data_IF_970719144208
#
_entry.id   IF_970719144208
#
_cell.length_a   1.000
_cell.length_b   1.000
_cell.length_c   1.000
_cell.angle_alpha   90.00
_cell.angle_beta   90.00
_cell.angle_gamma   90.00
#
_symmetry.space_group_name_H-M   'P 1'
#
loop_
_entity.id
_entity.type
_entity.pdbx_description
1 polymer ?
#
# COMPACT_ATOMS: atom_id res chain seq x y z
N UNK A 1 -14.86 -0.79 21.92
CA UNK A 1 -16.20 -0.46 20.95
C UNK A 1 -15.81 -0.51 19.48
N UNK A 2 -14.65 0.09 19.10
CA UNK A 2 -13.92 0.21 18.13
C UNK A 2 -13.86 -1.02 16.86
N UNK A 3 -13.41 -1.96 17.68
CA UNK A 3 -12.92 -3.51 16.34
C UNK A 3 -14.33 -3.79 16.33
N UNK A 4 -15.53 -3.90 16.90
CA UNK A 4 -16.68 -4.47 16.16
C UNK A 4 -16.55 -3.77 15.43
N UNK A 5 -16.79 -2.35 14.71
CA UNK A 5 -17.25 -1.85 13.52
C UNK A 5 -16.49 -2.16 12.46
N UNK A 6 -15.32 -2.48 12.58
CA UNK A 6 -13.97 -2.67 11.55
C UNK A 6 -14.71 -4.35 11.55
N UNK A 7 -15.37 -4.84 12.28
CA UNK A 7 -15.11 -6.69 11.68
C UNK A 7 -16.54 -6.66 10.71
N UNK A 8 -17.86 -5.70 11.94
CA UNK A 8 -19.29 -5.70 10.80
C UNK A 8 -18.88 -5.30 9.37
N UNK A 9 -17.93 -4.21 9.18
CA UNK A 9 -17.70 -3.68 8.02
C UNK A 9 -16.82 -4.59 7.19
N UNK A 10 -15.95 -5.32 7.68
CA UNK A 10 -15.34 -6.41 6.99
C UNK A 10 -16.27 -7.14 6.04
N UNK A 11 -17.24 -7.72 7.21
CA UNK A 11 -18.11 -8.71 6.17
C UNK A 11 -19.03 -8.37 5.39
N UNK A 12 -19.47 -6.79 5.41
CA UNK A 12 -20.37 -6.35 3.84
C UNK A 12 -19.46 -5.91 2.77
N UNK A 13 -18.34 -5.72 2.87
CA UNK A 13 -17.40 -4.93 1.58
C UNK A 13 -16.60 -6.48 0.99
N UNK A 14 -17.12 -7.59 1.92
CA UNK A 14 -16.33 -8.48 1.18
C UNK A 14 -17.15 -9.59 0.34
N UNK A 15 -18.62 -8.48 -0.41
CA UNK A 15 -19.18 -8.80 -1.20
C UNK A 15 -19.29 -8.31 -2.19
N UNK A 16 -18.71 -7.27 -2.38
CA UNK A 16 -18.11 -6.00 -3.37
C UNK A 16 -16.89 -6.02 -3.89
N UNK A 17 -16.14 -7.17 -4.74
CA UNK A 17 -14.78 -7.07 -4.81
C UNK A 17 -14.44 -6.65 -6.47
N UNK A 18 -14.24 -5.84 -6.35
CA UNK A 18 -13.61 -5.65 -8.52
C UNK A 18 -11.96 -6.44 -8.35
N UNK A 19 -12.45 -6.95 -9.49
CA UNK A 19 -11.46 -7.57 -10.15
C UNK A 19 -10.93 -6.73 -11.97
N UNK A 20 -9.86 -5.80 -11.74
CA UNK A 20 -9.56 -5.02 -12.85
C UNK A 20 -9.21 -5.79 -14.16
N UNK A 21 -9.73 -5.87 -15.24
CA UNK A 21 -9.40 -6.78 -16.58
C UNK A 21 -8.68 -6.99 -16.79
N UNK A 22 -7.39 -5.30 -16.51
CA UNK A 22 -5.83 -5.59 -16.72
C UNK A 22 -5.28 -6.17 -15.93
N UNK A 23 -5.78 -6.33 -14.60
CA UNK A 23 -5.20 -7.29 -13.56
C UNK A 23 -5.28 -8.68 -13.71
N UNK A 24 -6.84 -8.91 -14.04
CA UNK A 24 -6.78 -10.15 -14.61
C UNK A 24 -6.09 -10.86 -15.31
N UNK A 25 -5.86 -10.28 -16.87
CA UNK A 25 -5.08 -10.71 -17.53
C UNK A 25 -3.80 -11.07 -17.31
N UNK A 26 -3.06 -10.28 -16.51
CA UNK A 26 -1.86 -10.35 -15.65
C UNK A 26 -1.60 -11.70 -14.75
N UNK A 27 -2.86 -11.95 -13.87
CA UNK A 27 -2.71 -13.11 -13.05
C UNK A 27 -3.24 -14.39 -14.11
N UNK A 28 -3.78 -14.02 -14.87
CA UNK A 28 -4.03 -15.43 -16.06
C UNK A 28 -2.83 -15.59 -16.52
N UNK A 29 -1.87 -14.88 -17.19
CA UNK A 29 -0.57 -15.19 -17.94
C UNK A 29 0.51 -15.86 -16.70
N UNK A 30 0.36 -14.74 -15.47
CA UNK A 30 1.28 -15.31 -13.97
C UNK A 30 0.93 -16.89 -14.39
N UNK A 31 -0.47 -17.76 -14.12
CA UNK A 31 -0.94 -18.91 -13.91
C UNK A 31 -0.42 -20.16 -15.10
N UNK A 32 -0.33 -19.21 -16.25
CA UNK A 32 -0.38 -19.76 -17.57
C UNK A 32 1.70 -20.46 -17.48
N UNK A 33 2.23 -18.91 -17.51
CA UNK A 33 3.61 -18.89 -17.72
C UNK A 33 4.70 -18.31 -16.47
N UNK A 34 4.07 -17.32 -15.79
CA UNK A 34 4.74 -16.91 -14.40
C UNK A 34 5.27 -18.17 -13.35
N UNK A 35 5.69 -17.54 -12.19
CA UNK A 35 6.10 -18.45 -11.03
C UNK A 35 5.89 -17.48 -9.82
N UNK A 36 6.21 -16.47 -10.11
CA UNK A 36 5.84 -15.18 -9.05
C UNK A 36 5.17 -14.26 -9.69
N UNK A 37 3.84 -14.18 -8.67
CA UNK A 37 3.26 -12.32 -8.81
C UNK A 37 3.71 -11.78 -7.48
N UNK A 38 4.04 -11.02 -7.22
CA UNK A 38 4.59 -9.87 -6.36
C UNK A 38 3.43 -8.45 -6.19
N UNK A 39 2.49 -8.28 -5.39
CA UNK A 39 1.78 -7.26 -5.13
C UNK A 39 3.15 -5.85 -4.28
N UNK A 40 3.12 -5.08 -5.31
CA UNK A 40 4.14 -4.18 -3.95
C UNK A 40 2.70 -2.64 -4.31
N UNK A 41 2.38 -2.22 -2.94
CA UNK A 41 1.61 -1.07 -3.28
C UNK A 41 1.58 -1.09 -1.57
N UNK A 42 1.23 0.26 -1.38
CA UNK A 42 1.43 0.70 0.21
C UNK A 42 -0.18 0.06 1.17
N UNK A 43 -0.21 0.38 2.38
CA UNK A 43 -1.44 0.25 2.55
C UNK A 43 -2.80 0.32 2.20
N UNK A 44 -3.96 -0.22 2.54
CA UNK A 44 -4.68 -0.01 2.04
C UNK A 44 -5.45 -0.25 0.39
N UNK A 45 -4.15 -0.18 -0.56
CA UNK A 45 -4.86 -0.51 -1.82
C UNK A 45 -5.29 -2.10 -2.24
N UNK A 46 -5.28 -2.74 -1.15
CA UNK A 46 -6.65 -3.96 -1.45
C UNK A 46 -5.78 -5.56 -1.75
N UNK A 47 -4.45 -5.44 -1.56
CA UNK A 47 -3.53 -6.22 -2.27
C UNK A 47 -3.99 -7.30 -1.27
N UNK A 48 -3.90 -7.62 -0.51
CA UNK A 48 -4.55 -9.50 0.08
C UNK A 48 -6.26 -9.64 0.13
N UNK A 49 -7.20 -8.09 -0.21
CA UNK A 49 -8.04 -8.62 -0.64
C UNK A 49 -8.55 -9.08 -2.44
N UNK A 50 -7.20 -8.50 -2.83
CA UNK A 50 -7.41 -8.88 -4.58
C UNK A 50 -6.93 -10.13 -4.71
N UNK A 51 -5.71 -10.56 -3.72
CA UNK A 51 -4.73 -11.63 -4.04
C UNK A 51 -6.06 -12.98 -3.14
N UNK A 52 -6.79 -12.92 -2.35
CA UNK A 52 -7.85 -13.75 -1.91
C UNK A 52 -9.03 -13.84 -3.02
N UNK A 53 -9.44 -12.93 -3.55
CA UNK A 53 -10.17 -12.79 -4.64
C UNK A 53 -9.76 -13.75 -6.18
N UNK A 54 -8.35 -13.83 -6.47
CA UNK A 54 -8.07 -14.25 -7.73
C UNK A 54 -7.67 -15.76 -7.16
N UNK A 55 -7.31 -16.09 -6.08
CA UNK A 55 -7.15 -16.91 -5.61
C UNK A 55 -8.30 -18.22 -4.95
N UNK A 56 -9.67 -17.51 -4.98
CA UNK A 56 -10.55 -18.32 -4.31
C UNK A 56 -10.63 -19.66 -5.36
N UNK A 57 -10.99 -20.62 -4.34
CA UNK A 57 -11.18 -21.78 -5.19
C UNK A 57 -10.04 -22.47 -5.43
N UNK A 58 -8.68 -22.45 -4.88
CA UNK A 58 -7.18 -22.69 -5.74
C UNK A 58 -6.76 -23.46 -4.17
N UNK A 59 -6.29 -24.38 -4.46
CA UNK A 59 -5.22 -25.19 -3.04
C UNK A 59 -4.41 -24.05 -2.73
N UNK A 60 -4.22 -23.03 -1.46
CA UNK A 60 -3.64 -22.40 -1.49
C UNK A 60 -3.03 -22.28 0.12
N UNK A 61 -1.53 -22.21 0.38
CA UNK A 61 -0.87 -22.18 1.75
C UNK A 61 -0.54 -21.03 1.99
N UNK A 62 -0.99 -20.21 2.92
CA UNK A 62 -0.76 -18.84 2.78
C UNK A 62 0.15 -18.66 4.50
N UNK A 63 1.16 -17.49 4.39
CA UNK A 63 2.20 -17.48 5.50
C UNK A 63 2.35 -15.65 6.33
N UNK A 64 2.36 -15.25 6.83
CA UNK A 64 2.79 -14.01 7.13
C UNK A 64 4.42 -13.82 7.13
N UNK A 65 5.12 -13.22 6.78
CA UNK A 65 6.47 -12.69 7.24
C UNK A 65 6.41 -11.77 8.74
N UNK A 66 5.42 -11.37 8.96
CA UNK A 66 5.12 -11.00 10.36
C UNK A 66 4.83 -11.59 11.27
N UNK A 67 4.91 -12.69 11.20
CA UNK A 67 4.85 -14.17 11.77
C UNK A 67 6.71 -14.32 12.57
N UNK A 68 6.66 -14.08 13.71
CA UNK A 68 8.13 -15.15 14.15
C UNK A 68 8.15 -16.51 13.86
N UNK A 69 7.34 -17.33 14.20
CA UNK A 69 7.03 -18.92 13.22
C UNK A 69 7.24 -19.27 11.86
N UNK A 70 7.19 -17.97 10.91
CA UNK A 70 7.09 -18.15 9.88
C UNK A 70 8.01 -19.30 8.91
N UNK A 71 8.40 -20.40 8.68
CA UNK A 71 9.14 -20.82 7.73
C UNK A 71 8.61 -21.10 6.77
N UNK A 72 9.79 -21.03 6.04
CA UNK A 72 9.50 -21.34 4.33
C UNK A 72 9.08 -22.91 4.55
N UNK A 73 7.79 -23.38 4.11
CA UNK A 73 7.98 -24.41 3.82
C UNK A 73 8.58 -25.43 2.72
N UNK A 74 8.89 -26.80 2.88
CA UNK A 74 9.58 -27.63 2.20
C UNK A 74 8.48 -27.65 1.03
N UNK A 75 9.22 -28.13 -0.59
CA UNK A 75 8.33 -28.59 -1.69
C UNK A 75 7.59 -29.24 -1.77
N UNK A 76 7.65 -30.42 -0.36
CA UNK A 76 6.95 -31.53 -1.08
C UNK A 76 5.27 -31.53 -0.29
N UNK A 77 4.78 -30.73 0.36
CA UNK A 77 3.56 -30.17 1.19
C UNK A 77 2.47 -30.42 -0.26
N UNK A 78 1.03 -30.22 0.51
CA UNK A 78 0.05 -30.62 -0.24
C UNK A 78 -0.37 -29.06 -0.78
N UNK A 79 0.28 -27.78 -1.51
CA UNK A 79 -0.44 -26.95 -1.98
C UNK A 79 0.14 -26.86 -3.62
N UNK A 80 -0.45 -25.65 -4.06
CA UNK A 80 -0.22 -25.38 -5.20
C UNK A 80 0.18 -24.05 -5.34
N UNK A 81 -0.25 -23.48 -4.46
CA UNK A 81 0.15 -21.92 -4.50
C UNK A 81 0.47 -21.41 -2.66
N UNK A 82 1.61 -20.62 -2.67
CA UNK A 82 2.16 -20.21 -1.99
C UNK A 82 2.07 -18.88 -1.73
N UNK A 83 1.15 -18.42 -0.72
CA UNK A 83 0.95 -16.64 -0.27
C UNK A 83 1.67 -16.47 0.80
N UNK A 84 2.38 -15.40 0.51
CA UNK A 84 2.95 -14.71 1.85
C UNK A 84 3.46 -13.57 2.05
N UNK A 85 2.53 -12.92 2.96
CA UNK A 85 2.15 -11.34 3.35
C UNK A 85 2.98 -10.92 4.17
N UNK A 86 3.29 -9.42 4.07
CA UNK A 86 3.84 -8.58 4.54
C UNK A 86 5.72 -8.47 4.12
N UNK A 87 5.72 -9.09 3.34
CA UNK A 87 7.31 -9.84 2.68
C UNK A 87 8.17 -8.80 3.17
N UNK A 88 8.01 -7.39 2.93
CA UNK A 88 8.85 -6.50 3.28
C UNK A 88 9.50 -6.73 5.05
N UNK A 89 8.94 -7.43 5.95
CA UNK A 89 9.38 -7.54 7.36
C UNK A 89 10.51 -8.83 7.56
N UNK A 90 10.37 -9.58 5.96
CA UNK A 90 11.45 -10.79 5.45
C UNK A 90 13.03 -10.20 5.47
N UNK A 91 13.69 -9.82 6.70
CA UNK A 91 14.81 -9.00 5.76
C UNK A 91 15.83 -9.78 6.01
N UNK A 92 15.63 -10.84 6.53
CA UNK A 92 17.04 -11.66 6.61
C UNK A 92 17.28 -12.94 5.34
N UNK A 93 18.60 -12.38 5.05
CA UNK A 93 19.27 -12.91 4.09
C UNK A 93 19.24 -14.26 4.01
N UNK A 94 19.33 -14.90 4.91
CA UNK A 94 19.26 -16.73 4.35
C UNK A 94 17.46 -16.97 4.40
N UNK A 95 16.76 -16.62 4.95
CA UNK A 95 14.79 -16.66 4.85
C UNK A 95 14.75 -15.81 3.11
N UNK A 96 15.27 -14.91 2.83
CA UNK A 96 14.91 -14.35 1.23
C UNK A 96 15.43 -15.87 0.12
N UNK A 97 16.95 -15.81 0.89
CA UNK A 97 17.66 -16.88 -0.30
C UNK A 97 17.19 -18.23 -0.53
N UNK A 98 16.21 -18.82 0.97
CA UNK A 98 15.65 -20.15 1.19
C UNK A 98 14.24 -20.19 0.35
N UNK A 99 13.56 -18.42 0.40
CA UNK A 99 12.16 -18.64 -0.63
C UNK A 99 12.53 -18.27 -2.24
N UNK A 100 14.12 -17.80 -2.52
CA UNK A 100 14.58 -17.73 -4.11
C UNK A 100 15.10 -19.02 -4.41
N UNK A 101 15.25 -20.10 -3.30
CA UNK A 101 15.60 -21.58 -4.11
C UNK A 101 14.04 -22.11 -3.73
N UNK A 102 13.27 -22.10 -3.38
CA UNK A 102 12.23 -22.72 -3.17
C UNK A 102 11.39 -22.62 -4.39
N UNK A 103 11.36 -21.29 -4.77
CA UNK A 103 11.13 -20.67 -6.56
C UNK A 103 11.61 -21.45 -7.43
N UNK A 104 12.79 -21.58 -7.52
CA UNK A 104 13.71 -22.66 -8.56
C UNK A 104 13.97 -23.72 -8.51
N UNK A 105 13.55 -24.20 -7.12
CA UNK A 105 13.15 -25.94 -6.85
C UNK A 105 11.94 -26.51 -7.25
N UNK A 106 10.81 -25.69 -7.05
CA UNK A 106 9.86 -26.07 -7.09
C UNK A 106 9.06 -26.06 -8.43
N UNK A 107 9.28 -26.49 -9.59
CA UNK A 107 8.15 -25.49 -10.58
C UNK A 107 7.10 -26.18 -11.26
N UNK A 108 6.54 -26.55 -10.45
CA UNK A 108 4.89 -26.69 -10.03
C UNK A 108 4.47 -25.88 -9.41
N UNK A 109 4.59 -25.37 -8.73
CA UNK A 109 4.17 -24.46 -7.45
C UNK A 109 4.31 -23.15 -8.01
N UNK A 110 3.64 -22.17 -7.49
CA UNK A 110 3.51 -20.78 -7.65
C UNK A 110 3.37 -20.28 -6.67
N UNK A 111 3.92 -18.71 -6.84
CA UNK A 111 4.48 -17.99 -5.74
C UNK A 111 3.38 -16.91 -5.87
N UNK A 112 2.71 -16.18 -4.28
CA UNK A 112 2.20 -15.18 -4.58
C UNK A 112 2.55 -14.10 -3.59
N UNK A 113 3.40 -12.69 -3.74
CA UNK A 113 3.83 -11.84 -2.63
C UNK A 113 3.49 -10.81 -2.25
N UNK A 114 2.71 -10.71 -1.38
CA UNK A 114 2.09 -9.20 -0.30
C UNK A 114 2.98 -8.22 0.12
N UNK A 115 3.66 -7.49 -0.59
CA UNK A 115 4.62 -6.67 -0.08
C UNK A 115 3.93 -5.12 -0.09
N UNK A 116 4.53 -4.36 1.25
CA UNK A 116 4.29 -2.60 0.99
C UNK A 116 5.28 -2.30 0.72
N UNK A 117 6.57 -2.57 0.27
CA UNK A 117 7.94 -2.49 -0.09
C UNK A 117 8.10 -3.16 -1.74
N UNK A 118 8.97 -2.72 -2.33
CA UNK A 118 9.46 -2.95 -3.73
C UNK A 118 10.07 -4.47 -3.40
N UNK A 119 9.87 -5.38 -4.64
CA UNK A 119 10.71 -6.68 -4.71
C UNK A 119 12.35 -6.99 -4.05
N UNK A 120 12.55 -7.70 -3.12
CA UNK A 120 13.46 -7.60 -2.91
C UNK A 120 15.01 -7.71 -3.87
N UNK A 121 16.17 -7.55 -3.86
CA UNK A 121 17.38 -7.53 -4.39
C UNK A 121 17.44 -9.47 -5.59
N UNK A 122 17.06 -10.43 -4.54
CA UNK A 122 17.23 -11.32 -4.63
C UNK A 122 15.98 -11.98 -5.37
N UNK A 123 14.94 -11.08 -6.20
CA UNK A 123 14.32 -11.62 -6.24
C UNK A 123 13.99 -11.16 -8.17
N UNK A 124 14.64 -10.23 -8.57
CA UNK A 124 14.69 -9.53 -9.40
C UNK A 124 15.15 -9.70 -10.76
N UNK A 125 15.92 -10.77 -10.20
CA UNK A 125 16.15 -11.96 -11.88
C UNK A 125 14.96 -12.88 -12.06
N UNK A 126 14.28 -13.29 -11.38
CA UNK A 126 12.53 -13.49 -11.67
C UNK A 126 12.21 -12.92 -12.62
N UNK A 127 11.74 -11.27 -11.84
CA UNK A 127 11.61 -10.50 -12.71
C UNK A 127 12.04 -9.64 -14.16
N UNK A 128 13.17 -10.04 -14.77
CA UNK A 128 14.25 -9.80 -15.57
C UNK A 128 14.01 -10.94 -16.67
N UNK A 129 13.82 -12.31 -16.17
CA UNK A 129 13.92 -13.16 -17.40
C UNK A 129 12.14 -13.41 -17.33
N UNK A 130 11.17 -12.68 -16.80
CA UNK A 130 9.85 -12.80 -17.20
C UNK A 130 8.73 -14.09 -16.36
N UNK A 131 9.33 -14.35 -15.30
CA UNK A 131 8.96 -15.55 -14.60
C UNK A 131 8.70 -14.48 -12.84
N UNK A 132 8.60 -13.58 -13.34
CA UNK A 132 7.92 -12.76 -11.78
C UNK A 132 7.14 -11.29 -12.73
N UNK A 133 5.31 -11.38 -12.22
CA UNK A 133 4.89 -10.38 -12.61
C UNK A 133 4.89 -9.82 -11.28
N UNK A 134 4.77 -8.45 -11.22
CA UNK A 134 4.62 -7.31 -10.81
C UNK A 134 3.89 -6.50 -10.81
N UNK A 135 2.31 -6.56 -9.56
CA UNK A 135 1.49 -5.58 -9.61
C UNK A 135 1.73 -4.15 -8.52
N UNK A 136 2.53 -2.78 -9.01
CA UNK A 136 2.06 -2.07 -8.38
C UNK A 136 0.93 -1.29 -8.01
N UNK A 137 1.39 0.01 -7.37
CA UNK A 137 0.00 0.96 -6.90
C UNK A 137 -0.55 1.29 -7.90
N UNK A 138 -0.04 1.91 -9.20
CA UNK A 138 -0.57 1.99 -10.35
C UNK A 138 -1.49 1.24 -11.07
N UNK A 139 -1.25 0.04 -10.67
CA UNK A 139 -1.58 -1.17 -11.52
C UNK A 139 -3.42 -1.10 -10.42
N UNK A 140 -3.12 -0.99 -9.33
CA UNK A 140 -3.92 -1.22 -8.12
C UNK A 140 -5.69 0.26 -8.15
N UNK A 141 -4.84 1.17 -8.74
CA UNK A 141 -5.66 2.41 -8.43
C UNK A 141 -6.91 2.39 -9.01
N UNK A 142 -8.13 2.84 -8.36
CA UNK A 142 -9.60 2.82 -9.53
C UNK A 142 -9.57 4.01 -10.69
N UNK A 143 -10.36 3.62 -11.42
CA UNK A 143 -10.41 4.50 -12.73
C UNK A 143 -11.72 4.66 -12.32
N UNK A 144 -12.40 5.69 -13.31
CA UNK A 144 -13.90 5.81 -13.48
C UNK A 144 -14.94 4.81 -13.32
N UNK A 145 -14.34 3.78 -14.57
CA UNK A 145 -15.32 2.93 -14.32
C UNK A 145 -15.01 1.66 -13.28
N UNK A 146 -14.32 1.85 -12.31
CA UNK A 146 -14.01 1.09 -10.95
C UNK A 146 -15.13 1.44 -10.30
N UNK A 147 -14.81 3.02 -9.85
CA UNK A 147 -15.64 3.48 -9.19
C UNK A 147 -16.92 3.19 -9.19
N UNK A 148 -17.58 3.47 -10.56
CA UNK A 148 -19.24 3.28 -11.22
C UNK A 148 -19.67 2.14 -10.82
N UNK A 149 -18.26 0.87 -11.11
CA UNK A 149 -18.70 -0.58 -10.90
C UNK A 149 -19.10 -0.82 -9.65
N UNK A 150 -18.10 -0.07 -8.58
CA UNK A 150 -18.28 -0.63 -6.97
C UNK A 150 -19.67 -0.02 -6.63
N UNK A 151 -20.23 1.50 -6.84
CA UNK A 151 -21.40 1.93 -6.58
C UNK A 151 -22.87 1.18 -6.94
N UNK A 152 -22.31 0.43 -8.21
CA UNK A 152 -23.48 -0.32 -9.04
C UNK A 152 -23.78 -1.70 -7.88
N UNK A 153 -22.20 -2.13 -7.50
CA UNK A 153 -22.62 -3.35 -6.62
C UNK A 153 -23.04 -2.61 -5.34
N UNK A 154 -22.61 -1.82 -4.86
CA UNK A 154 -23.16 -1.39 -3.93
C UNK A 154 -25.22 -0.68 -3.34
N UNK A 155 -25.81 -0.84 -5.28
CA UNK A 155 -26.96 -0.20 -5.41
C UNK A 155 -26.94 1.26 -4.88
N UNK A 156 -26.06 1.85 -5.21
CA UNK A 156 -26.30 3.31 -4.94
C UNK A 156 -26.22 4.23 -6.41
N UNK A 157 -27.29 4.52 -6.46
CA UNK A 157 -26.89 5.76 -7.93
C UNK A 157 -26.03 6.57 -7.60
N UNK A 158 -25.24 6.95 -8.77
CA UNK A 158 -23.88 7.86 -8.83
C UNK A 158 -23.75 9.12 -9.92
N UNK A 159 -23.82 10.14 -10.38
CA UNK A 159 -23.46 10.31 -11.24
C UNK A 159 -22.43 10.66 -11.87
N UNK A 160 -21.79 11.10 -12.72
CA UNK A 160 -20.63 11.55 -13.26
C UNK A 160 -19.53 12.64 -12.86
N UNK A 161 -20.65 13.60 -12.24
CA UNK A 161 -19.61 14.39 -11.97
C UNK A 161 -19.77 13.87 -10.86
N UNK A 162 -19.98 13.31 -9.15
CA UNK A 162 -19.65 12.81 -7.93
C UNK A 162 -18.73 11.96 -8.78
N UNK A 163 -18.73 10.92 -9.47
CA UNK A 163 -17.72 9.94 -9.62
C UNK A 163 -16.41 11.04 -9.64
N UNK A 164 -16.40 11.84 -10.81
CA UNK A 164 -14.88 12.77 -10.91
C UNK A 164 -14.51 13.29 -9.74
N UNK A 165 -15.28 13.97 -8.86
CA UNK A 165 -15.13 14.35 -7.24
C UNK A 165 -14.30 13.34 -6.45
N UNK A 166 -15.32 12.16 -6.66
CA UNK A 166 -14.69 11.15 -5.70
C UNK A 166 -13.10 10.70 -6.49
N UNK A 167 -12.90 10.86 -7.70
CA UNK A 167 -11.29 10.43 -8.53
C UNK A 167 -10.58 11.54 -8.18
N UNK A 168 -11.14 12.63 -7.89
CA UNK A 168 -10.15 14.28 -7.60
C UNK A 168 -9.39 14.23 -6.32
N UNK A 169 -10.93 13.45 -5.02
CA UNK A 169 -10.25 13.75 -4.00
C UNK A 169 -9.29 12.37 -3.48
N UNK A 170 -9.90 11.31 -4.04
CA UNK A 170 -9.23 10.01 -3.36
C UNK A 170 -7.78 9.56 -4.63
N UNK A 171 -7.64 10.42 -5.63
CA UNK A 171 -6.17 10.11 -6.82
C UNK A 171 -6.83 8.81 -7.36
N UNK A 172 -8.49 7.98 -6.87
CA UNK A 172 -8.24 6.41 -7.26
C UNK A 172 -7.81 5.71 -5.98
N UNK A 173 -7.38 5.97 -5.01
CA UNK A 173 -7.24 5.01 -3.99
C UNK A 173 -8.34 4.10 -2.89
N UNK A 174 -8.47 2.76 -3.24
CA UNK A 174 -9.24 1.88 -2.89
C UNK A 174 -9.39 2.12 -1.78
N UNK A 175 -8.50 1.80 -0.76
CA UNK A 175 -9.50 2.22 0.77
C UNK A 175 -10.39 3.84 1.00
N UNK A 176 -9.61 4.63 0.14
CA UNK A 176 -10.61 5.71 0.07
C UNK A 176 -11.68 5.84 -0.64
N UNK A 177 -11.99 5.28 -1.77
CA UNK A 177 -13.00 4.98 -2.69
C UNK A 177 -14.05 4.08 -1.62
N UNK A 178 -13.48 3.11 -1.21
CA UNK A 178 -14.26 1.79 -0.52
C UNK A 178 -14.75 2.47 0.70
N UNK A 179 -14.45 3.32 1.45
CA UNK A 179 -15.34 4.24 2.61
C UNK A 179 -16.14 5.12 2.20
N UNK A 180 -16.18 5.99 1.15
CA UNK A 180 -16.76 6.74 0.29
C UNK A 180 -18.31 6.00 -0.55
N UNK A 181 -18.03 4.88 -0.97
CA UNK A 181 -18.95 3.94 -1.61
C UNK A 181 -19.95 3.40 -0.22
N UNK A 182 -19.01 3.12 1.37
CA UNK A 182 -20.04 2.90 2.64
C UNK A 182 -20.93 4.06 3.45
N UNK A 183 -20.12 5.33 3.09
CA UNK A 183 -20.77 6.34 3.15
C UNK A 183 -21.57 7.21 2.72
N UNK A 184 -22.10 6.51 1.14
CA UNK A 184 -23.09 7.20 0.57
C UNK A 184 -24.14 6.23 0.70
N UNK A 185 -24.80 7.01 -0.01
CA UNK A 185 -26.74 6.80 0.07
C UNK A 185 -27.75 7.28 -0.69
N UNK A 186 -28.94 7.01 -1.29
CA UNK A 186 -29.77 7.91 -1.40
C UNK A 186 -29.96 9.17 -0.53
N UNK A 187 -30.16 9.09 0.64
CA UNK A 187 -30.00 10.49 1.50
C UNK A 187 -28.90 11.10 1.96
N UNK A 188 -27.81 10.53 1.50
CA UNK A 188 -26.55 10.78 1.54
C UNK A 188 -25.41 10.69 0.37
N UNK A 189 -25.75 12.31 -0.40
CA UNK A 189 -24.93 12.30 -1.30
C UNK A 189 -23.36 12.82 -1.57
N UNK A 190 -22.78 12.77 -2.12
CA UNK A 190 -21.49 13.45 -2.45
C UNK A 190 -21.35 15.14 -1.38
N UNK A 191 -21.12 15.51 -0.62
CA UNK A 191 -20.92 16.31 -0.11
C UNK A 191 -19.39 17.06 0.80
N UNK A 192 -18.91 17.99 0.61
CA UNK A 192 -17.75 17.99 1.16
C UNK A 192 -17.12 17.77 2.72
N UNK A 193 -18.82 17.75 3.56
CA UNK A 193 -18.65 17.01 4.80
C UNK A 193 -18.35 15.83 4.90
N UNK A 194 -19.27 14.74 3.43
CA UNK A 194 -19.07 13.86 3.54
C UNK A 194 -17.52 13.18 2.95
N UNK A 195 -16.78 14.05 2.43
CA UNK A 195 -15.03 13.80 1.91
C UNK A 195 -14.67 14.59 3.31
N UNK A 196 -14.55 14.73 4.12
CA UNK A 196 -14.14 15.50 5.66
C UNK A 196 -14.36 14.37 6.36
N UNK A 197 -15.63 13.42 6.42
CA UNK A 197 -15.63 12.11 7.34
C UNK A 197 -14.30 11.35 6.80
N UNK A 198 -14.66 10.88 5.27
CA UNK A 198 -13.88 9.91 4.62
C UNK A 198 -12.31 9.90 5.07
N UNK A 199 -11.68 11.63 4.77
CA UNK A 199 -10.91 11.94 5.60
C UNK A 199 -10.27 11.43 6.66
N UNK A 200 -11.02 11.65 7.70
CA UNK A 200 -10.59 11.29 8.90
C UNK A 200 -11.04 9.94 9.27
N UNK A 201 -11.48 8.95 8.98
CA UNK A 201 -11.40 7.93 8.65
C UNK A 201 -10.16 6.79 7.86
N UNK A 202 -10.01 7.48 6.91
CA UNK A 202 -8.67 6.97 6.26
C UNK A 202 -7.27 7.62 7.01
N UNK A 203 -7.26 8.65 7.93
CA UNK A 203 -6.44 9.02 8.82
C UNK A 203 -6.43 7.93 10.02
N UNK A 204 -7.50 7.75 10.45
CA UNK A 204 -7.25 6.86 11.42
C UNK A 204 -7.16 5.57 11.34
N UNK A 205 -7.17 5.32 10.20
CA UNK A 205 -6.14 4.05 9.61
C UNK A 205 -4.95 3.84 9.45
N UNK A 206 -4.65 4.91 8.96
CA UNK A 206 -3.01 5.23 8.63
C UNK A 206 -2.24 5.24 9.92
N UNK A 207 -3.04 6.22 10.82
CA UNK A 207 -2.26 5.82 12.19
C UNK A 207 -2.14 4.80 12.95
N UNK A 208 -3.01 3.86 12.75
CA UNK A 208 -2.96 2.55 13.29
C UNK A 208 -1.94 1.65 13.03
N UNK A 209 -2.31 1.71 11.54
CA UNK A 209 -2.06 0.32 10.03
C UNK A 209 -0.44 0.57 9.90
N UNK A 210 -0.05 2.06 10.27
CA UNK A 210 1.27 2.54 9.60
C UNK A 210 1.75 3.40 10.82
N UNK A 211 1.49 4.66 10.92
CA UNK A 211 2.26 5.40 11.50
C UNK A 211 2.76 4.96 12.77
N UNK A 212 1.76 4.12 13.83
CA UNK A 212 2.17 3.86 14.86
C UNK A 212 3.21 2.68 15.01
N UNK A 213 3.36 2.05 14.41
CA UNK A 213 4.29 0.79 13.58
C UNK A 213 5.64 1.29 14.01
N UNK A 214 5.63 2.42 12.96
CA UNK A 214 7.11 3.27 12.96
C UNK A 214 7.55 3.28 14.68
N UNK A 215 8.85 3.37 14.23
CA UNK A 215 9.80 3.51 15.76
C UNK A 215 9.66 5.42 16.04
N UNK A 216 10.16 5.78 17.02
CA UNK A 216 10.32 7.39 17.20
C UNK A 216 10.87 8.52 16.36
N UNK A 217 11.72 7.77 15.54
CA UNK A 217 12.78 8.00 15.13
C UNK A 217 12.20 8.28 13.29
N UNK A 218 11.77 7.50 12.96
CA UNK A 218 11.69 7.22 11.81
C UNK A 218 9.76 8.32 11.93
N UNK A 219 8.97 8.16 12.36
CA UNK A 219 7.98 9.32 12.83
C UNK A 219 8.25 10.82 12.37
N UNK A 220 9.30 10.85 13.57
CA UNK A 220 9.94 12.81 13.14
C UNK A 220 10.55 12.76 11.92
N UNK A 221 11.21 11.71 11.15
CA UNK A 221 11.77 11.89 9.89
C UNK A 221 10.73 11.96 8.77
N UNK A 222 9.44 11.28 9.05
CA UNK A 222 8.10 11.78 8.20
C UNK A 222 7.64 12.77 8.25
N UNK A 223 7.51 13.42 9.68
CA UNK A 223 7.13 14.59 9.82
C UNK A 223 7.65 15.61 9.03
N UNK A 224 8.75 15.82 9.74
CA UNK A 224 9.91 16.65 9.07
C UNK A 224 9.52 16.99 7.78
N UNK A 225 9.65 15.77 6.94
CA UNK A 225 9.17 15.71 5.37
C UNK A 225 7.96 16.30 4.82
N UNK A 226 7.07 15.48 5.39
CA UNK A 226 5.95 16.00 5.09
C UNK A 226 5.10 17.70 4.49
N UNK A 227 5.76 18.77 5.28
CA UNK A 227 5.36 19.99 4.63
C UNK A 227 6.07 19.72 2.83
N UNK A 228 6.53 19.15 2.70
CA UNK A 228 7.91 19.38 1.30
C UNK A 228 6.51 18.65 0.10
N UNK A 229 6.35 19.24 -0.97
CA UNK A 229 5.89 18.59 -1.80
C UNK A 229 7.07 17.60 -2.62
N UNK A 230 8.14 18.04 -2.57
CA UNK A 230 9.02 16.97 -3.09
C UNK A 230 10.15 17.23 -2.70
N UNK A 231 11.30 16.50 -2.21
CA UNK A 231 12.44 16.13 -1.72
C UNK A 231 13.89 15.23 -2.03
N UNK A 232 14.58 15.93 -2.21
CA UNK A 232 15.65 14.43 -2.35
C UNK A 232 16.73 14.61 -0.95
N UNK A 233 17.95 13.54 -1.34
CA UNK A 233 18.39 13.29 0.14
C UNK A 233 19.30 14.37 0.72
N UNK A 234 19.64 15.15 0.15
CA UNK A 234 20.43 16.48 0.66
C UNK A 234 19.43 16.92 1.90
N UNK A 235 17.81 17.70 0.46
CA UNK A 235 17.10 18.38 1.70
C UNK A 235 16.54 17.51 2.70
N UNK A 236 16.73 16.06 2.64
CA UNK A 236 16.21 15.14 4.01
C UNK A 236 17.32 15.30 4.77
N UNK A 237 18.69 15.39 4.55
CA UNK A 237 19.77 15.53 5.60
C UNK A 237 19.22 16.92 5.95
N UNK A 238 19.39 18.18 5.91
CA UNK A 238 19.26 19.29 6.31
C UNK A 238 18.29 19.93 7.15
N UNK A 239 16.92 19.63 6.53
CA UNK A 239 15.33 19.27 7.18
C UNK A 239 15.24 18.45 8.00
N UNK A 240 15.85 17.09 8.50
CA UNK A 240 15.48 16.80 9.87
C UNK A 240 16.90 16.91 10.72
N UNK A 241 17.82 17.22 10.02
CA UNK A 241 18.61 17.22 11.08
C UNK A 241 19.73 16.11 11.67
N UNK A 242 19.14 14.94 10.76
CA UNK A 242 19.38 13.37 11.30
C UNK A 242 20.52 13.00 10.31
N UNK A 243 21.71 12.44 11.08
CA UNK A 243 22.64 12.13 10.32
C UNK A 243 22.41 10.85 9.96
N UNK A 244 21.42 10.02 9.94
CA UNK A 244 21.33 8.54 9.44
C UNK A 244 20.15 8.84 8.61
N UNK A 245 19.56 10.36 8.32
CA UNK A 245 18.35 10.62 7.22
C UNK A 245 19.01 9.71 5.75
N UNK A 246 20.49 9.74 5.88
CA UNK A 246 20.34 8.41 4.08
C UNK A 246 20.08 6.66 4.52
N UNK A 247 20.55 6.38 5.54
CA UNK A 247 19.90 5.47 6.14
C UNK A 247 18.28 5.36 5.85
N UNK A 248 17.94 6.52 6.49
CA UNK A 248 16.73 6.03 7.05
C UNK A 248 15.82 6.35 5.65
N UNK A 249 16.21 7.32 4.63
CA UNK A 249 15.54 7.52 3.40
C UNK A 249 15.51 5.79 2.51
N UNK A 250 16.80 5.13 2.41
CA UNK A 250 17.32 4.17 1.50
C UNK A 250 16.08 2.88 2.35
N UNK A 251 16.03 2.67 3.44
CA UNK A 251 15.02 2.32 4.12
C UNK A 251 13.82 1.85 3.85
N UNK A 252 12.85 3.71 4.07
CA UNK A 252 11.96 3.69 3.53
C UNK A 252 11.68 3.05 1.76
N UNK A 253 12.47 3.72 1.14
CA UNK A 253 12.46 3.29 -0.16
C UNK A 253 12.89 1.56 -0.61
N UNK A 254 13.23 1.04 0.13
CA UNK A 254 13.48 -0.43 -0.02
C UNK A 254 11.94 -1.55 0.47
N UNK A 255 11.80 -0.84 2.00
CA UNK A 255 10.83 -1.06 2.59
C UNK A 255 9.01 -0.89 2.23
N UNK A 256 9.41 0.08 1.96
CA UNK A 256 7.99 0.86 1.58
C UNK A 256 7.86 1.24 0.42
N UNK A 257 6.68 1.82 -0.02
CA UNK A 257 5.95 2.55 -0.81
C UNK A 257 5.58 3.49 -1.10
N UNK A 258 5.60 4.01 0.28
CA UNK A 258 5.02 5.37 0.64
C UNK A 258 5.36 6.42 0.32
N UNK A 259 6.74 6.83 -0.59
CA UNK A 259 7.23 7.43 -2.03
C UNK A 259 7.48 7.31 -3.00
N UNK A 260 6.84 7.80 -3.82
CA UNK A 260 6.99 8.25 -5.73
C UNK A 260 8.25 8.98 -6.02
N UNK A 261 8.35 8.79 -7.04
CA UNK A 261 9.59 9.03 -7.63
C UNK A 261 9.02 10.20 -8.85
N UNK A 262 9.73 11.38 -8.40
CA UNK A 262 9.43 12.29 -9.62
C UNK A 262 10.64 12.08 -11.37
N UNK A 263 11.72 11.93 -10.30
CA UNK A 263 13.04 11.66 -11.09
C UNK A 263 14.01 10.32 -10.63
N UNK A 264 15.08 10.17 -10.54
CA UNK A 264 16.53 9.29 -10.04
C UNK A 264 16.90 10.04 -8.64
N UNK A 265 16.59 10.82 -8.22
CA UNK A 265 16.72 12.20 -7.04
C UNK A 265 15.84 12.33 -6.28
N UNK A 266 14.26 12.77 -6.85
CA UNK A 266 13.50 13.66 -6.31
C UNK A 266 12.16 12.56 -5.78
N UNK A 267 11.75 12.57 -4.48
CA UNK A 267 10.55 12.16 -4.24
C UNK A 267 9.62 13.28 -3.56
N UNK A 268 8.47 12.42 -3.67
CA UNK A 268 7.43 12.81 -2.64
C UNK A 268 6.38 11.81 -2.04
N UNK A 269 6.14 11.74 -0.84
CA UNK A 269 4.74 11.14 -0.48
C UNK A 269 3.77 11.19 -1.35
N UNK A 270 2.39 10.07 -1.11
CA UNK A 270 1.60 9.64 -1.51
C UNK A 270 0.54 11.01 -1.14
N UNK A 271 -0.23 11.55 -2.21
CA UNK A 271 -0.88 13.22 -1.83
C UNK A 271 -1.73 12.67 -0.58
N UNK A 272 -2.23 11.92 -0.29
CA UNK A 272 -3.44 11.14 0.58
C UNK A 272 -2.69 10.63 2.43
N UNK A 273 -1.31 10.34 2.32
CA UNK A 273 -0.19 9.85 3.19
C UNK A 273 0.65 11.37 3.82
N UNK A 274 0.55 12.14 2.64
CA UNK A 274 1.50 13.49 2.93
C UNK A 274 0.26 14.38 3.39
N UNK A 275 -1.43 14.27 3.37
CA UNK A 275 -2.32 15.19 3.95
C UNK A 275 -2.44 14.05 5.95
N UNK A 276 -2.16 13.17 5.73
CA UNK A 276 -2.17 12.65 7.11
C UNK A 276 -0.91 13.14 7.85
N UNK A 277 -0.04 13.07 7.17
CA UNK A 277 1.12 13.65 8.04
C UNK A 277 1.41 15.23 8.19
N UNK A 278 0.81 15.76 7.77
CA UNK A 278 0.49 17.17 8.24
C UNK A 278 -0.89 16.76 9.11
N UNK A 279 -1.58 16.12 9.06
CA UNK A 279 -2.50 16.32 10.13
C UNK A 279 -1.80 15.54 11.46
N UNK A 280 -0.96 14.56 11.77
CA UNK A 280 -0.75 14.40 12.68
C UNK A 280 0.58 15.52 12.99
N UNK A 281 1.30 15.83 12.43
CA UNK A 281 2.43 16.83 13.10
C UNK A 281 1.59 18.27 13.54
N UNK A 282 0.35 18.73 13.26
CA UNK A 282 -0.62 19.89 14.10
C UNK A 282 -0.86 19.12 15.28
N UNK A 283 -0.61 17.42 15.61
CA UNK A 283 -1.37 17.00 16.68
C UNK A 283 0.44 16.98 17.90
N UNK A 284 0.92 16.87 17.25
CA UNK A 284 2.35 16.03 17.62
C UNK A 284 3.21 17.68 17.85
N UNK A 285 3.36 18.45 17.21
CA UNK A 285 4.44 19.68 17.02
C UNK A 285 3.31 21.24 17.34
N UNK A 286 4.56 21.66 18.27
CA UNK A 286 3.63 23.08 18.60
C UNK A 286 4.42 23.87 17.75
N UNK A 287 3.49 25.17 17.43
CA UNK A 287 3.21 26.08 16.98
C UNK A 287 5.06 26.73 15.85
N UNK A 288 5.89 26.59 17.41
CA UNK A 288 6.87 27.17 17.08
C UNK A 288 8.20 25.97 15.98
N UNK A 289 7.41 24.87 16.36
CA UNK A 289 8.40 23.53 16.31
C UNK A 289 8.57 23.51 14.58
N UNK A 290 6.78 23.65 14.04
CA UNK A 290 6.31 24.13 12.67
C UNK A 290 7.12 25.20 12.18
N UNK A 291 7.05 26.40 12.89
CA UNK A 291 8.03 27.72 11.95
C UNK A 291 9.55 27.37 11.72
N UNK A 292 10.19 26.63 12.78
CA UNK A 292 11.40 26.10 12.93
C UNK A 292 11.86 25.41 11.54
N UNK A 293 10.72 24.43 11.68
CA UNK A 293 11.03 23.36 10.55
C UNK A 293 10.81 24.11 8.94
N UNK A 294 9.81 25.18 8.64
CA UNK A 294 9.49 25.42 7.85
C UNK A 294 10.71 26.82 7.27
N UNK A 295 11.44 27.08 8.22
CA UNK A 295 12.55 27.97 8.13
C UNK A 295 13.54 27.29 7.87
N UNK A 296 14.33 25.96 8.55
CA UNK A 296 14.93 24.95 7.58
C UNK A 296 15.16 24.33 6.23
N UNK A 297 13.51 24.72 5.92
CA UNK A 297 13.23 23.96 4.50
C UNK A 297 13.71 24.91 3.24
N UNK A 298 13.32 26.51 3.89
CA UNK A 298 13.49 27.75 2.91
C UNK A 298 15.44 27.80 3.10
N UNK A 299 15.96 27.36 3.34
CA UNK A 299 17.16 27.74 3.30
C UNK A 299 18.14 26.73 2.37
N UNK A 300 17.08 25.68 1.27
CA UNK A 300 17.39 24.53 0.76
C UNK A 300 16.49 25.09 -0.67
N UNK A 301 15.68 25.66 -0.71
CA UNK A 301 15.01 25.87 -1.59
C UNK A 301 15.22 27.08 -2.48
#
# INVERSE_FOLDING_TARGET
MEISLCIKGRKEMTKNIIIKTSVQKRFDSFMLHGRVLFFSAPCGFGKTVLADALLRGRNVLRLSAADPDCVIPPSAQDWDILVIDDLQLMQEEARQQALCELIRSSPEHRFVLLSRGVPPGCLTAFQYTGLMTVLEADDLLFDAGDVRRLFQLSGVNVTDSEIDGILKESVGYPLGVAITVRCMSQDKPWTPELVARVFHEVFLYFETAIYRRFDLPVRHFLLELAPFESFDLEMARMVSGDPRAGERLDWLLRYTTMLRYEDCQRFHFWPGFRAFLLWEMEREYTEEKRKALFSRGRAVL
#
